data_IF_258623086959
#
_entry.id   IF_258623086959
#
_cell.length_a   1.000
_cell.length_b   1.000
_cell.length_c   1.000
_cell.angle_alpha   90.00
_cell.angle_beta   90.00
_cell.angle_gamma   90.00
#
_symmetry.space_group_name_H-M   'P 1'
#
loop_
_entity.id
_entity.type
_entity.pdbx_description
1 polymer ?
#
# COMPACT_ATOMS: atom_id res chain seq x y z
N UNK A 1 -16.89 -4.29 -61.73
CA UNK A 1 -16.78 -5.49 -61.80
C UNK A 1 -16.13 -5.71 -60.49
N UNK A 2 -16.12 -6.02 -58.94
CA UNK A 2 -16.92 -7.55 -58.60
C UNK A 2 -15.48 -8.37 -59.49
N UNK A 3 -15.06 -9.50 -57.86
CA UNK A 3 -15.44 -10.25 -57.17
C UNK A 3 -14.05 -10.65 -56.33
N UNK A 4 -13.78 -10.67 -55.02
CA UNK A 4 -13.95 -12.02 -53.78
C UNK A 4 -13.82 -12.99 -53.92
N UNK A 5 -13.30 -13.10 -52.78
CA UNK A 5 -13.00 -14.74 -52.16
C UNK A 5 -11.69 -15.47 -52.51
N UNK A 6 -10.76 -16.08 -52.02
CA UNK A 6 -11.10 -16.36 -50.09
C UNK A 6 -9.99 -17.04 -49.55
N UNK A 7 -9.51 -16.61 -48.15
CA UNK A 7 -9.29 -17.75 -47.10
C UNK A 7 -7.70 -18.65 -47.56
N UNK A 8 -6.75 -18.68 -46.61
CA UNK A 8 -7.06 -19.55 -45.02
C UNK A 8 -5.89 -19.63 -44.50
N UNK A 9 -5.67 -18.57 -42.98
CA UNK A 9 -5.21 -19.43 -41.71
C UNK A 9 -3.33 -19.60 -41.18
N UNK A 10 -2.90 -18.93 -40.79
CA UNK A 10 -2.91 -19.54 -39.42
C UNK A 10 -1.42 -18.92 -38.61
N UNK A 11 -1.68 -17.71 -37.85
CA UNK A 11 -1.28 -18.25 -36.39
C UNK A 11 -1.12 -16.96 -35.07
N UNK A 12 -2.30 -16.83 -34.59
CA UNK A 12 -1.72 -15.87 -33.24
C UNK A 12 -0.69 -15.68 -32.37
N UNK A 13 -0.27 -14.90 -32.10
CA UNK A 13 -0.02 -14.27 -30.56
C UNK A 13 0.16 -13.42 -30.09
N UNK A 14 -1.45 -13.17 -29.92
CA UNK A 14 -1.85 -11.85 -28.77
C UNK A 14 -1.30 -11.89 -27.73
N UNK A 15 -0.68 -10.74 -27.24
CA UNK A 15 -0.58 -9.94 -26.18
C UNK A 15 -0.40 -8.74 -25.99
N UNK A 16 -2.28 -8.72 -25.92
CA UNK A 16 -2.60 -7.50 -25.55
C UNK A 16 -2.46 -7.04 -23.69
N UNK A 17 -2.19 -6.22 -23.26
CA UNK A 17 -2.43 -5.76 -22.14
C UNK A 17 -2.41 -4.14 -22.31
N UNK A 18 -3.67 -3.41 -22.95
CA UNK A 18 -4.39 -2.29 -22.60
C UNK A 18 -4.72 -2.78 -21.31
N UNK A 19 -4.87 -2.06 -20.14
CA UNK A 19 -6.45 -1.45 -19.31
C UNK A 19 -6.25 -0.43 -19.02
N UNK A 20 -6.75 0.62 -20.18
CA UNK A 20 -7.69 1.97 -19.80
C UNK A 20 -8.28 2.02 -18.52
N UNK A 21 -8.16 2.47 -17.80
CA UNK A 21 -9.19 3.27 -16.92
C UNK A 21 -9.12 4.66 -16.15
N UNK A 22 -9.88 5.85 -17.21
CA UNK A 22 -9.90 6.51 -16.99
C UNK A 22 -11.52 6.62 -15.83
N UNK A 23 -11.37 6.94 -14.97
CA UNK A 23 -12.64 7.65 -14.37
C UNK A 23 -12.24 6.86 -12.77
N UNK A 24 -12.28 8.28 -11.91
CA UNK A 24 -13.65 8.61 -10.96
C UNK A 24 -12.53 9.35 -10.07
N UNK A 25 -12.92 11.14 -10.35
CA UNK A 25 -12.90 11.62 -9.10
C UNK A 25 -14.02 11.44 -7.84
N UNK A 26 -13.72 10.79 -6.89
CA UNK A 26 -14.49 11.02 -5.46
C UNK A 26 -13.45 11.08 -4.19
N UNK A 27 -13.97 12.48 -3.23
CA UNK A 27 -13.28 12.08 -2.46
C UNK A 27 -14.56 11.05 -1.48
N UNK A 28 -13.24 10.28 -1.44
CA UNK A 28 -13.88 8.84 -0.36
C UNK A 28 -13.26 9.41 1.13
N UNK A 29 -13.68 9.62 2.01
CA UNK A 29 -13.55 9.18 3.53
C UNK A 29 -13.63 8.02 3.33
N UNK A 30 -11.60 8.03 3.46
CA UNK A 30 -11.21 6.42 2.74
C UNK A 30 -10.64 5.53 4.01
N UNK A 31 -12.00 4.66 3.55
CA UNK A 31 -11.66 3.29 4.24
C UNK A 31 -10.87 2.58 3.92
N UNK A 32 -9.59 2.92 4.17
CA UNK A 32 -8.29 2.06 3.62
C UNK A 32 -8.13 0.63 3.80
N UNK A 33 -8.22 -0.54 2.71
CA UNK A 33 -7.86 -2.02 3.04
C UNK A 33 -6.28 -1.74 3.09
N UNK A 34 -5.83 -2.95 3.86
CA UNK A 34 -3.97 -3.44 3.99
C UNK A 34 -3.57 -3.84 2.63
N UNK A 35 -4.65 -4.49 2.45
CA UNK A 35 -4.06 -4.81 1.02
C UNK A 35 -4.31 -4.09 -0.48
N UNK A 36 -4.79 -3.08 -0.32
CA UNK A 36 -4.86 -1.74 -1.04
C UNK A 36 -3.96 -1.06 -1.08
N UNK A 37 -3.42 -1.24 0.16
CA UNK A 37 -2.56 0.09 0.46
C UNK A 37 -3.66 1.56 0.49
N UNK A 38 -2.36 2.98 1.20
CA UNK A 38 -2.70 4.13 1.41
C UNK A 38 -2.90 4.30 -0.08
N UNK A 39 -3.78 5.18 -0.76
CA UNK A 39 -3.61 6.09 -1.89
C UNK A 39 -3.75 7.52 -1.03
N UNK A 40 -3.28 8.25 -1.91
CA UNK A 40 -3.58 9.81 -2.01
C UNK A 40 -3.17 10.78 -2.79
N UNK A 41 -4.41 11.83 -3.04
CA UNK A 41 -4.47 12.47 -4.41
C UNK A 41 -4.81 13.87 -4.08
N UNK A 42 -3.77 14.68 -4.25
CA UNK A 42 -3.81 16.11 -4.24
C UNK A 42 -4.08 16.99 -5.93
N UNK A 43 -5.09 17.89 -5.79
CA UNK A 43 -4.62 18.84 -6.65
C UNK A 43 -4.51 20.35 -6.75
N UNK A 44 -3.57 20.39 -7.51
CA UNK A 44 -2.86 21.87 -7.64
C UNK A 44 -2.61 22.46 -9.07
N UNK A 45 -3.42 23.29 -8.54
CA UNK A 45 -3.66 24.06 -9.79
C UNK A 45 -4.40 22.90 -11.20
N UNK A 46 -3.55 22.77 -12.54
CA UNK A 46 -3.45 21.36 -13.00
C UNK A 46 -3.20 20.45 -12.95
N UNK A 47 -2.36 20.09 -12.51
CA UNK A 47 -1.47 18.74 -11.93
C UNK A 47 -2.44 18.01 -10.97
N UNK A 48 -2.11 16.56 -10.84
CA UNK A 48 -2.79 15.66 -10.29
C UNK A 48 -1.61 15.10 -9.73
N UNK A 49 -1.12 15.52 -8.23
CA UNK A 49 -0.04 14.76 -7.49
C UNK A 49 -1.28 13.13 -6.80
N UNK A 50 -0.24 12.07 -7.09
CA UNK A 50 -0.75 10.93 -6.83
C UNK A 50 0.13 10.13 -6.09
N UNK A 51 -0.40 9.84 -4.71
CA UNK A 51 0.95 9.04 -3.82
C UNK A 51 0.41 7.64 -3.91
N UNK A 52 0.59 6.72 -4.04
CA UNK A 52 0.25 5.16 -3.99
C UNK A 52 1.11 4.68 -2.67
N UNK A 53 1.06 4.24 -1.41
CA UNK A 53 1.98 3.66 -0.79
C UNK A 53 1.46 2.01 -0.40
N UNK A 54 2.06 0.86 -0.32
CA UNK A 54 1.83 -0.35 0.13
C UNK A 54 1.81 -0.44 1.44
N UNK A 55 0.80 -1.07 2.15
CA UNK A 55 1.11 -1.22 3.30
C UNK A 55 1.79 -2.66 3.64
N UNK A 56 1.98 -3.82 2.82
CA UNK A 56 2.63 -4.85 2.69
C UNK A 56 3.70 -5.04 2.46
N UNK A 57 4.33 -4.42 1.56
CA UNK A 57 5.85 -4.05 1.09
C UNK A 57 5.90 -3.12 1.61
N UNK A 58 5.60 -1.97 1.72
CA UNK A 58 6.91 -0.95 1.80
C UNK A 58 6.61 0.01 0.32
N UNK A 59 6.07 -0.19 -0.48
CA UNK A 59 6.36 0.75 -1.65
C UNK A 59 5.74 2.07 -1.83
N UNK A 60 6.33 3.02 -2.00
CA UNK A 60 5.98 4.09 -2.24
C UNK A 60 6.26 4.79 -3.55
N UNK A 61 5.12 4.68 -4.36
CA UNK A 61 5.51 5.38 -5.92
C UNK A 61 4.31 7.00 -5.68
N UNK A 62 5.16 7.88 -6.08
CA UNK A 62 4.32 9.34 -6.39
C UNK A 62 4.62 9.38 -8.26
N UNK A 63 3.65 9.81 -7.92
CA UNK A 63 2.99 10.18 -9.94
C UNK A 63 2.28 11.35 -9.94
N UNK A 64 2.97 12.42 -10.80
CA UNK A 64 2.10 13.48 -10.88
C UNK A 64 1.76 13.42 -12.16
N UNK A 65 0.49 13.90 -12.77
CA UNK A 65 -0.10 13.70 -14.15
C UNK A 65 0.24 12.34 -14.91
N UNK A 66 -0.16 11.18 -13.90
CA UNK A 66 0.37 9.72 -14.32
C UNK A 66 1.52 9.35 -14.84
N UNK A 67 2.24 10.54 -14.62
CA UNK A 67 3.70 10.08 -14.59
C UNK A 67 4.58 10.10 -13.25
N UNK A 68 5.46 8.40 -13.16
CA UNK A 68 5.99 8.48 -12.08
C UNK A 68 7.29 9.06 -11.89
N UNK A 69 7.12 10.25 -10.60
CA UNK A 69 8.29 11.34 -10.73
C UNK A 69 8.86 10.30 -9.51
N UNK A 70 8.67 9.64 -8.81
CA UNK A 70 9.52 9.00 -7.23
C UNK A 70 9.03 8.00 -6.79
N UNK A 71 10.12 6.91 -6.89
CA UNK A 71 9.67 5.80 -6.27
C UNK A 71 10.54 4.82 -5.22
N UNK A 72 10.12 4.59 -3.98
CA UNK A 72 11.21 4.27 -3.13
C UNK A 72 10.60 3.43 -2.13
N UNK A 73 11.41 2.16 -1.03
CA UNK A 73 10.92 1.25 -0.67
C UNK A 73 11.02 2.23 1.07
N UNK A 74 10.09 2.52 1.86
CA UNK A 74 9.91 2.63 3.07
C UNK A 74 9.38 1.96 4.10
N UNK A 75 9.71 1.65 5.06
CA UNK A 75 9.69 0.61 6.28
C UNK A 75 9.58 1.36 7.25
N UNK A 76 10.14 2.87 7.39
CA UNK A 76 9.82 4.23 8.50
C UNK A 76 8.56 4.49 8.46
N UNK A 77 7.77 5.35 9.62
CA UNK A 77 7.10 5.54 10.26
C UNK A 77 6.69 7.14 9.43
N UNK A 78 8.14 7.60 8.75
CA UNK A 78 8.27 8.63 8.04
C UNK A 78 8.91 8.69 6.80
N UNK A 79 8.43 9.47 5.39
CA UNK A 79 8.99 9.38 4.36
C UNK A 79 8.78 10.60 3.78
N UNK A 80 9.74 10.96 3.09
CA UNK A 80 9.24 12.21 2.06
C UNK A 80 10.00 11.94 0.70
N UNK A 81 9.07 11.84 0.00
CA UNK A 81 9.61 12.38 -1.68
C UNK A 81 9.51 14.07 -2.17
N UNK A 82 10.51 14.40 -2.53
CA UNK A 82 11.32 15.41 -3.05
C UNK A 82 11.05 15.31 -4.61
N UNK A 83 10.35 16.27 -5.47
CA UNK A 83 9.86 16.39 -6.69
C UNK A 83 9.82 17.87 -6.98
N UNK A 84 10.15 18.61 -8.57
CA UNK A 84 9.86 19.58 -8.96
C UNK A 84 8.79 20.10 -9.61
N UNK A 85 8.17 21.16 -9.83
CA UNK A 85 6.85 21.03 -11.16
C UNK A 85 7.57 22.86 -11.71
N UNK A 86 7.82 22.41 -12.89
CA UNK A 86 8.48 24.11 -13.54
C UNK A 86 9.54 24.88 -12.40
N UNK A 87 9.33 25.72 -11.81
CA UNK A 87 10.03 26.59 -10.77
C UNK A 87 9.60 26.41 -9.28
N UNK A 88 8.70 25.65 -9.22
CA UNK A 88 8.48 25.27 -8.03
C UNK A 88 9.04 23.98 -7.15
N UNK A 89 9.61 23.84 -6.03
CA UNK A 89 9.91 22.78 -5.24
C UNK A 89 8.57 21.92 -4.43
N UNK A 90 8.65 21.02 -4.82
CA UNK A 90 7.56 20.20 -3.76
C UNK A 90 8.19 19.30 -2.80
N UNK A 91 7.24 18.66 -2.19
CA UNK A 91 7.01 17.61 -1.00
C UNK A 91 6.30 17.14 -0.59
N UNK A 92 6.25 15.76 -0.52
CA UNK A 92 5.01 14.96 -0.44
C UNK A 92 5.29 14.05 0.69
N UNK A 93 5.28 14.59 2.06
CA UNK A 93 5.47 13.84 3.48
C UNK A 93 4.43 12.66 4.07
N UNK A 94 4.60 11.49 3.74
CA UNK A 94 3.94 10.59 4.37
C UNK A 94 4.59 10.14 5.83
N UNK A 95 3.81 10.42 6.61
CA UNK A 95 3.69 10.32 8.18
C UNK A 95 2.60 9.46 8.80
N UNK A 96 2.93 8.12 9.60
CA UNK A 96 2.53 7.00 10.17
C UNK A 96 2.38 7.43 12.01
N UNK A 97 1.22 8.29 12.03
CA UNK A 97 0.95 8.36 13.67
C UNK A 97 0.34 6.93 14.73
N UNK A 98 0.07 6.04 13.86
CA UNK A 98 0.16 4.71 14.48
C UNK A 98 -0.11 3.80 13.59
N UNK A 99 0.91 3.08 13.98
CA UNK A 99 1.01 1.20 13.16
C UNK A 99 -0.01 0.92 13.49
N UNK A 100 -0.73 0.34 14.47
CA UNK A 100 -1.48 -0.27 15.01
C UNK A 100 -3.23 0.17 14.78
N UNK A 101 -3.06 1.34 14.51
CA UNK A 101 -4.53 1.60 13.95
C UNK A 101 -4.58 1.87 12.50
N UNK A 102 -3.26 1.80 11.90
CA UNK A 102 -2.92 2.38 10.79
C UNK A 102 -3.43 3.63 9.99
N UNK A 103 -3.07 4.67 11.60
CA UNK A 103 -3.54 6.11 10.90
C UNK A 103 -1.92 6.84 10.78
N UNK A 104 -2.72 7.82 9.34
CA UNK A 104 -1.28 7.93 8.26
C UNK A 104 -1.58 9.31 7.50
N UNK A 105 -0.82 10.18 7.83
CA UNK A 105 -1.05 11.87 7.45
C UNK A 105 -0.25 12.10 6.43
N UNK A 106 -0.70 12.42 5.29
CA UNK A 106 0.02 12.53 4.19
C UNK A 106 -0.70 13.74 3.50
N UNK A 107 0.91 14.71 4.01
CA UNK A 107 1.25 16.32 3.66
C UNK A 107 1.62 16.64 2.54
N UNK A 108 1.23 17.94 1.95
CA UNK A 108 1.58 18.12 0.58
C UNK A 108 3.19 19.66 1.03
N UNK A 109 3.95 19.66 0.71
CA UNK A 109 3.93 21.19 0.99
C UNK A 109 5.37 21.48 -0.37
N UNK A 110 4.65 23.06 -0.61
CA UNK A 110 5.63 23.36 -2.05
C UNK A 110 6.54 24.73 -1.27
N UNK A 111 7.68 24.84 -2.00
CA UNK A 111 8.44 25.96 -1.48
C UNK A 111 8.33 26.22 0.51
N UNK A 112 8.77 25.07 0.86
CA UNK A 112 8.56 24.85 2.05
C UNK A 112 7.25 25.57 3.07
N UNK A 113 6.37 25.72 2.52
CA UNK A 113 5.36 26.21 2.50
C UNK A 113 4.02 25.30 2.66
N UNK A 114 3.16 24.66 3.82
CA UNK A 114 1.96 23.70 3.86
C UNK A 114 1.07 23.98 3.64
N UNK A 115 0.77 23.29 2.18
CA UNK A 115 -0.48 23.13 0.87
C UNK A 115 -1.46 22.88 1.97
N UNK A 116 -1.25 21.05 2.11
CA UNK A 116 -2.53 20.73 2.31
C UNK A 116 -2.35 18.86 3.08
N UNK A 117 -2.91 18.72 4.17
CA UNK A 117 -3.06 17.57 4.64
C UNK A 117 -3.98 16.77 4.88
N UNK A 118 -3.89 15.67 3.98
CA UNK A 118 -5.01 14.39 3.87
C UNK A 118 -4.79 13.40 4.94
N UNK A 119 -5.75 13.08 6.12
CA UNK A 119 -5.67 12.13 7.12
C UNK A 119 -6.38 10.86 6.75
N UNK A 120 -5.76 9.45 6.82
CA UNK A 120 -6.59 8.52 6.13
C UNK A 120 -6.11 7.38 7.69
N UNK A 121 -6.82 6.59 8.19
CA UNK A 121 -7.11 5.63 9.39
C UNK A 121 -7.58 4.08 8.79
N UNK A 122 -7.47 3.35 9.17
CA UNK A 122 -7.93 2.27 9.07
C UNK A 122 -9.40 1.78 9.62
N UNK A 123 -10.12 1.40 9.16
CA UNK A 123 -11.58 0.75 9.36
C UNK A 123 -11.57 0.17 11.40
N UNK A 124 -12.26 0.48 12.14
CA UNK A 124 -12.04 0.20 13.17
C UNK A 124 -12.26 -1.70 13.54
N UNK A 125 -13.09 -1.99 13.11
CA UNK A 125 -13.48 -3.50 12.84
C UNK A 125 -12.17 -4.45 12.42
N UNK A 126 -10.53 -3.68 11.96
CA UNK A 126 -9.45 -4.09 11.47
C UNK A 126 -8.23 -3.69 12.12
N UNK A 127 -8.40 -3.07 13.27
CA UNK A 127 -7.68 -2.22 14.46
C UNK A 127 -7.46 -3.13 15.61
N UNK A 128 -6.36 -3.54 15.00
CA UNK A 128 -5.69 -4.91 16.36
C UNK A 128 -6.75 -3.87 18.02
N UNK A 129 -7.47 -4.66 18.36
CA UNK A 129 -7.68 -4.50 19.75
C UNK A 129 -6.79 -4.96 20.35
N UNK A 130 -6.50 -3.80 21.61
CA UNK A 130 -5.04 -4.07 22.71
C UNK A 130 -5.63 -5.52 23.71
N UNK A 131 -7.32 -5.26 24.13
CA UNK A 131 -8.35 -6.04 25.00
C UNK A 131 -7.67 -7.55 23.75
N UNK A 132 -8.24 -7.38 22.71
CA UNK A 132 -8.03 -8.88 22.05
C UNK A 132 -6.63 -9.56 21.83
N UNK A 133 -5.85 -8.49 21.72
CA UNK A 133 -4.41 -9.09 21.25
C UNK A 133 -3.76 -9.69 22.67
N UNK A 134 -4.27 -8.92 24.09
CA UNK A 134 -3.92 -9.07 25.58
C UNK A 134 -4.15 -11.13 25.89
N UNK A 135 -5.33 -11.25 25.26
CA UNK A 135 -5.91 -12.99 25.59
C UNK A 135 -5.49 -13.77 24.53
N UNK A 136 -4.60 -13.08 23.12
CA UNK A 136 -4.34 -14.11 22.21
C UNK A 136 -2.88 -15.05 22.58
N UNK A 137 -1.99 -13.60 22.75
CA UNK A 137 -0.77 -13.96 23.55
C UNK A 137 -0.16 -15.25 24.55
N UNK A 138 -1.24 -15.35 25.63
CA UNK A 138 -0.82 -15.91 26.90
C UNK A 138 -1.28 -17.73 26.10
N UNK A 139 -2.73 -17.59 25.44
CA UNK A 139 -3.24 -18.92 24.65
C UNK A 139 -2.18 -19.29 23.88
N UNK A 140 -1.46 -18.64 22.45
CA UNK A 140 -0.03 -19.31 22.12
C UNK A 140 0.68 -19.91 22.53
N UNK A 141 0.82 -19.12 24.00
CA UNK A 141 1.79 -19.28 25.10
C UNK A 141 2.13 -20.73 25.07
N UNK A 142 0.44 -20.70 26.26
CA UNK A 142 0.46 -22.00 26.75
C UNK A 142 0.10 -23.66 25.13
N UNK A 143 -0.39 -23.04 24.38
CA UNK A 143 -0.38 -24.14 23.10
C UNK A 143 1.01 -24.73 22.51
N UNK A 144 2.16 -23.46 22.58
CA UNK A 144 2.98 -23.73 22.10
C UNK A 144 4.05 -24.61 23.04
N UNK A 145 3.87 -24.24 24.85
CA UNK A 145 4.54 -24.36 25.64
C UNK A 145 3.95 -26.09 26.17
N UNK A 146 2.85 -26.57 25.52
CA UNK A 146 2.33 -27.83 25.82
C UNK A 146 2.99 -28.57 24.85
N UNK A 147 2.93 -28.49 23.27
CA UNK A 147 3.25 -28.73 22.14
C UNK A 147 4.93 -29.08 22.18
N UNK A 148 5.83 -27.65 22.29
CA UNK A 148 7.21 -27.42 22.73
C UNK A 148 7.29 -29.21 24.06
N UNK A 149 7.15 -29.10 24.93
CA UNK A 149 6.94 -30.29 26.27
C UNK A 149 6.91 -31.51 25.87
N UNK A 150 6.02 -31.13 24.52
CA UNK A 150 5.36 -32.96 24.19
C UNK A 150 6.22 -33.65 23.37
N UNK A 151 7.11 -32.66 22.24
CA UNK A 151 8.40 -32.51 22.03
C UNK A 151 9.57 -32.81 22.67
N UNK A 152 9.96 -32.26 23.70
CA UNK A 152 11.26 -32.44 24.41
C UNK A 152 10.88 -33.88 25.11
N UNK A 153 9.40 -34.41 25.82
CA UNK A 153 9.72 -35.93 26.22
C UNK A 153 9.82 -36.91 24.88
N UNK A 154 9.49 -37.15 24.04
CA UNK A 154 9.24 -37.99 23.01
C UNK A 154 11.16 -37.76 22.46
N UNK A 155 11.73 -36.73 22.54
CA UNK A 155 13.19 -36.49 22.30
C UNK A 155 14.11 -37.20 23.37
N UNK A 156 13.73 -36.95 24.65
CA UNK A 156 14.30 -36.94 25.91
C UNK A 156 13.70 -39.06 25.72
N UNK A 157 13.03 -39.29 25.14
CA UNK A 157 12.59 -40.92 25.37
C UNK A 157 13.09 -41.52 24.10
N UNK A 158 13.63 -40.80 23.00
CA UNK A 158 14.56 -42.06 21.81
C UNK A 158 16.14 -41.81 22.35
N UNK A 159 16.46 -40.52 22.66
CA UNK A 159 17.90 -40.41 22.85
C UNK A 159 18.33 -40.42 24.16
N UNK A 160 17.38 -39.95 25.25
CA UNK A 160 17.55 -40.55 26.80
C UNK A 160 17.90 -41.80 27.34
N UNK A 161 18.82 -42.18 26.73
CA UNK A 161 19.48 -43.69 27.36
C UNK A 161 20.53 -43.26 28.74
#
# INVERSE_FOLDING_TARGET
>A
MENNAENTANKSTEKNTQSNTATAKQDLEGTVSFRKGFNYSFIEGDHIIYLNCSAVNGKERLYVDDVLVSGKWSFRRKSIHHFSLGADSYEVELHVVNMFTGETHCTLIKNDVHVKTIKKALKKSRQLSKDKLWWYIPSFFLAGGLLGFLLAKIFFMLFGK
#
